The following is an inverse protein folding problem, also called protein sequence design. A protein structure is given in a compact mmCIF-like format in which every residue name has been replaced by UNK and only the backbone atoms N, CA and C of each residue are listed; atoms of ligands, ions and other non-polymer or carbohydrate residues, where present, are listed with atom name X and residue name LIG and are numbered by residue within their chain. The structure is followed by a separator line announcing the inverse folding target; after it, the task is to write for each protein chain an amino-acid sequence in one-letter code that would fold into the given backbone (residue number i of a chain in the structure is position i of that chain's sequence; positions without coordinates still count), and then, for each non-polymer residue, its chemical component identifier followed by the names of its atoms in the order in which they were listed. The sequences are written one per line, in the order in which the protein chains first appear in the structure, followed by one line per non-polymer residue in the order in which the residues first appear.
data_IF_911630390964
#
_entry.id   IF_911630390964
#
_cell.length_a   1.000
_cell.length_b   1.000
_cell.length_c   1.000
_cell.angle_alpha   90.00
_cell.angle_beta   90.00
_cell.angle_gamma   90.00
#
_symmetry.space_group_name_H-M   'P 1'
#
loop_
_entity.id
_entity.type
_entity.pdbx_description
1 polymer ?
#
# COMPACT_ATOMS: atom_id res chain seq x y z
N UNK A 1 -16.07 15.45 0.54
CA UNK A 1 -16.23 14.78 -1.23
C UNK A 1 -15.62 15.06 -2.23
N UNK A 2 -15.45 14.22 -3.04
CA UNK A 2 -15.21 14.77 -4.47
C UNK A 2 -16.27 14.14 -5.19
N UNK A 3 -16.22 15.18 -6.09
CA UNK A 3 -16.85 15.41 -7.23
C UNK A 3 -17.61 13.99 -8.40
N UNK A 4 -16.56 13.42 -8.71
CA UNK A 4 -16.87 11.91 -9.57
C UNK A 4 -16.71 10.57 -8.50
N UNK A 5 -17.62 9.99 -9.47
CA UNK A 5 -17.43 8.30 -9.09
C UNK A 5 -16.41 7.91 -10.03
N UNK A 6 -15.49 7.58 -9.07
CA UNK A 6 -13.82 7.30 -10.38
C UNK A 6 -14.11 5.48 -9.73
N UNK A 7 -14.38 4.46 -11.06
CA UNK A 7 -13.58 3.14 -11.34
C UNK A 7 -12.43 2.94 -11.25
N UNK A 8 -12.27 2.83 -9.92
CA UNK A 8 -10.96 2.28 -9.28
C UNK A 8 -10.26 1.21 -9.86
N UNK A 9 -11.08 -0.14 -10.30
CA UNK A 9 -10.71 -1.32 -11.17
C UNK A 9 -10.41 -1.18 -12.95
N UNK A 10 -11.12 -0.08 -12.93
CA UNK A 10 -10.91 0.44 -14.91
C UNK A 10 -9.74 1.62 -14.76
N UNK A 11 -9.75 2.20 -13.38
CA UNK A 11 -8.34 2.86 -13.57
C UNK A 11 -6.82 2.08 -13.49
N UNK A 12 -7.00 1.58 -12.95
CA UNK A 12 -6.14 0.25 -12.44
C UNK A 12 -5.47 -0.57 -13.99
N UNK A 13 -6.61 -0.90 -14.20
CA UNK A 13 -6.78 -2.21 -15.79
C UNK A 13 -5.75 -0.91 -16.59
N UNK A 14 -6.29 0.99 -16.88
CA UNK A 14 -5.38 1.42 -17.73
C UNK A 14 -3.86 1.30 -17.48
N UNK A 15 -3.47 1.88 -16.03
CA UNK A 15 -2.15 1.71 -15.77
C UNK A 15 -1.54 0.71 -16.03
N UNK A 16 -1.65 -0.44 -16.55
CA UNK A 16 -1.17 -1.82 -16.85
C UNK A 16 -0.76 -1.75 -18.33
N UNK A 17 -1.35 -0.53 -19.19
CA UNK A 17 -1.42 -0.86 -20.55
C UNK A 17 -0.12 0.66 -21.18
N UNK A 18 0.77 0.55 -21.47
CA UNK A 18 1.58 2.01 -21.87
C UNK A 18 1.88 2.71 -21.03
N UNK A 19 1.40 2.82 -19.29
CA UNK A 19 1.97 3.64 -18.31
C UNK A 19 3.23 3.33 -18.61
N UNK A 20 4.63 4.88 -17.86
CA UNK A 20 5.30 4.52 -17.45
C UNK A 20 5.24 3.56 -15.52
N UNK A 21 4.48 3.54 -15.01
CA UNK A 21 4.53 2.76 -13.89
C UNK A 21 4.03 1.39 -14.05
N UNK A 22 3.98 0.87 -15.43
CA UNK A 22 4.02 -0.50 -15.48
C UNK A 22 4.46 -1.37 -15.18
N UNK A 23 3.97 -2.48 -14.10
CA UNK A 23 5.04 -3.22 -13.21
C UNK A 23 3.83 -4.63 -12.94
N UNK A 24 4.88 -5.76 -12.07
CA UNK A 24 3.94 -6.93 -11.70
C UNK A 24 3.50 -6.27 -10.24
N UNK A 25 3.65 -5.45 -9.67
CA UNK A 25 2.98 -4.48 -8.28
C UNK A 25 1.40 -4.24 -9.12
N UNK A 26 1.68 -3.19 -10.08
CA UNK A 26 0.19 -3.25 -10.78
C UNK A 26 -0.38 -4.43 -11.11
N UNK A 27 0.05 -5.31 -11.80
CA UNK A 27 -1.11 -6.56 -12.09
C UNK A 27 -1.58 -6.99 -10.83
N UNK A 28 -0.83 -7.17 -9.90
CA UNK A 28 -1.69 -7.60 -8.60
C UNK A 28 -2.44 -6.76 -8.14
N UNK A 29 -2.25 -5.27 -8.10
CA UNK A 29 -3.67 -3.83 -7.53
C UNK A 29 -4.65 -4.39 -8.32
N UNK A 30 -4.51 -4.24 -9.98
CA UNK A 30 -5.40 -4.61 -10.25
C UNK A 30 -6.40 -5.82 -9.87
N UNK A 31 -5.30 -7.12 -10.07
CA UNK A 31 -6.04 -7.90 -9.84
C UNK A 31 -7.48 -8.02 -8.82
N UNK A 32 -6.45 -7.40 -7.83
CA UNK A 32 -6.96 -7.60 -6.52
C UNK A 32 -8.60 -6.75 -6.44
N UNK A 33 -8.19 -4.98 -7.14
CA UNK A 33 -8.95 -4.61 -6.97
C UNK A 33 -10.68 -4.88 -7.93
N UNK A 34 -9.97 -5.76 -8.99
CA UNK A 34 -10.85 -6.00 -9.90
C UNK A 34 -11.86 -7.49 -9.45
N UNK A 35 -10.78 -7.91 -8.51
CA UNK A 35 -12.14 -9.26 -7.55
C UNK A 35 -12.74 -8.65 -6.45
N UNK A 36 -12.23 -7.71 -5.70
CA UNK A 36 -13.05 -6.98 -4.34
C UNK A 36 -12.83 -5.27 -4.55
N UNK A 37 -13.36 -4.57 -5.36
CA UNK A 37 -13.01 -3.41 -5.48
C UNK A 37 -13.28 -2.62 -3.96
N UNK A 38 -14.13 -3.15 -3.11
CA UNK A 38 -14.19 -2.48 -1.95
C UNK A 38 -13.16 -2.91 -0.38
N UNK A 39 -12.08 -3.43 -1.18
CA UNK A 39 -11.45 -4.64 -0.37
C UNK A 39 -11.62 -4.92 0.90
N UNK A 40 -12.63 -5.48 1.25
CA UNK A 40 -13.60 -5.86 2.37
C UNK A 40 -13.00 -6.98 3.43
N UNK A 41 -12.25 -7.87 2.75
CA UNK A 41 -10.89 -8.56 3.51
C UNK A 41 -9.85 -8.33 4.36
N UNK A 42 -9.45 -6.53 3.53
CA UNK A 42 -8.28 -6.13 4.60
C UNK A 42 -9.26 -5.16 5.63
N UNK A 43 -8.81 -4.87 6.63
CA UNK A 43 -8.70 -4.05 7.56
C UNK A 43 -7.91 -2.26 7.36
N UNK A 44 -6.95 -2.85 6.70
CA UNK A 44 -6.05 -1.57 6.12
C UNK A 44 -4.60 -1.39 7.35
N UNK A 45 -4.90 -2.59 8.35
CA UNK A 45 -3.47 -2.23 9.47
C UNK A 45 -2.71 -2.82 8.89
N UNK A 46 -1.54 -2.29 8.24
CA UNK A 46 -0.38 -3.01 7.61
C UNK A 46 0.79 -2.66 8.69
N UNK A 47 1.33 -4.28 8.87
CA UNK A 47 2.06 -4.49 9.54
C UNK A 47 3.86 -4.25 9.04
N UNK A 48 4.05 -3.46 9.82
CA UNK A 48 5.57 -3.40 9.57
C UNK A 48 6.72 -4.39 9.91
N UNK A 49 7.17 -5.15 9.07
CA UNK A 49 7.78 -6.35 9.37
C UNK A 49 9.47 -6.10 9.76
N UNK A 50 9.85 -4.39 9.74
CA UNK A 50 10.91 -3.64 10.66
C UNK A 50 12.31 -3.30 9.70
N UNK A 51 12.19 -3.79 8.19
CA UNK A 51 12.89 -3.24 7.30
C UNK A 51 13.08 -1.81 6.78
N UNK A 52 11.51 -1.25 6.93
CA UNK A 52 11.83 0.54 6.99
C UNK A 52 12.44 0.85 8.04
N UNK A 53 12.45 0.41 9.43
CA UNK A 53 12.73 1.21 11.05
C UNK A 53 14.20 0.96 10.52
N UNK A 54 14.91 -0.21 10.16
CA UNK A 54 15.68 -0.14 10.08
C UNK A 54 16.77 0.44 9.20
N UNK A 55 16.23 0.88 7.91
CA UNK A 55 16.75 1.39 6.58
C UNK A 55 16.60 3.23 7.39
N UNK A 56 15.70 3.37 7.86
CA UNK A 56 15.58 4.99 8.45
C UNK A 56 16.70 5.11 9.53
N UNK A 57 17.00 4.09 10.47
CA UNK A 57 18.06 4.17 10.99
C UNK A 57 19.41 4.49 10.99
N UNK A 58 19.59 3.66 9.81
CA UNK A 58 21.06 3.61 8.99
C UNK A 58 20.97 4.84 8.47
N UNK A 59 19.97 5.47 7.49
CA UNK A 59 19.61 7.13 7.17
C UNK A 59 20.27 8.14 7.79
N UNK A 60 19.70 7.63 9.24
CA UNK A 60 19.96 9.02 10.40
C UNK A 60 21.54 8.82 10.40
N UNK A 61 22.12 7.77 10.82
CA UNK A 61 23.55 7.18 11.30
C UNK A 61 24.87 7.40 9.97
N UNK A 62 24.15 8.12 8.60
CA UNK A 62 25.19 8.20 7.75
C UNK A 62 24.70 9.13 7.31
N UNK A 63 23.87 10.51 7.61
CA UNK A 63 23.32 11.11 7.04
C UNK A 63 23.13 11.72 5.32
N UNK A 64 22.36 10.43 5.47
CA UNK A 64 21.63 10.27 4.08
C UNK A 64 19.83 10.48 3.92
N UNK A 65 19.64 11.48 3.33
CA UNK A 65 17.98 12.50 3.33
C UNK A 65 17.24 11.29 2.30
N UNK A 66 16.06 10.48 3.37
CA UNK A 66 15.29 9.21 3.10
C UNK A 66 13.84 9.62 3.23
N UNK A 67 13.55 11.07 2.82
CA UNK A 67 12.27 11.49 2.45
C UNK A 67 10.96 10.54 2.45
N UNK A 68 11.01 10.12 1.42
CA UNK A 68 9.96 9.00 0.83
C UNK A 68 9.53 8.09 1.87
N UNK A 69 11.10 7.37 1.71
CA UNK A 69 11.08 6.15 2.92
C UNK A 69 10.10 6.54 4.48
N UNK A 70 10.85 7.64 4.50
CA UNK A 70 9.98 8.35 6.10
C UNK A 70 8.75 8.55 6.20
N UNK A 71 8.26 8.93 5.31
CA UNK A 71 6.88 9.19 5.02
C UNK A 71 5.89 7.79 4.80
N UNK A 72 6.75 6.75 3.88
CA UNK A 72 6.25 5.77 3.52
C UNK A 72 5.85 4.81 4.77
N UNK A 73 7.24 4.64 5.97
CA UNK A 73 7.27 4.05 7.19
C UNK A 73 6.05 5.14 8.01
N UNK A 74 5.75 6.13 7.81
CA UNK A 74 4.97 6.46 9.33
C UNK A 74 3.46 6.34 8.66
N UNK A 75 3.10 6.15 7.46
CA UNK A 75 1.88 6.29 6.90
C UNK A 75 1.48 4.68 7.33
N UNK A 76 2.33 3.93 7.47
CA UNK A 76 2.25 2.29 7.92
C UNK A 76 1.83 2.39 9.74
N UNK A 77 2.98 3.35 10.15
CA UNK A 77 2.10 3.81 12.13
C UNK A 77 0.70 4.26 12.06
N UNK A 78 0.30 5.39 11.47
CA UNK A 78 -0.73 6.07 11.22
C UNK A 78 -2.14 4.93 10.77
N UNK A 79 -1.64 3.63 10.04
CA UNK A 79 -2.63 2.92 9.45
C UNK A 79 -3.11 1.89 10.65
N UNK A 80 -2.25 2.12 11.79
CA UNK A 80 -2.21 0.89 12.88
C UNK A 80 -3.62 1.54 14.32
N UNK A 81 -4.38 2.66 13.61
CA UNK A 81 -5.41 2.94 13.99
C UNK A 81 -6.48 3.99 13.50
N UNK A 82 -5.94 4.43 12.25
CA UNK A 82 -6.95 5.46 11.35
C UNK A 82 -6.64 4.72 10.01
N UNK A 83 -6.70 3.74 9.65
CA UNK A 83 -6.91 2.69 8.31
C UNK A 83 -7.56 3.65 7.37
N UNK A 84 -7.26 3.71 6.34
CA UNK A 84 -7.88 4.17 5.02
C UNK A 84 -8.29 3.41 3.85
N UNK A 85 -8.57 3.99 2.97
CA UNK A 85 -9.05 2.57 1.69
C UNK A 85 -7.54 2.47 1.15
N UNK A 86 -6.94 3.45 1.51
CA UNK A 86 -5.72 3.36 0.34
C UNK A 86 -4.35 2.31 1.01
N UNK A 87 -4.97 2.10 2.84
CA UNK A 87 -3.81 1.10 3.69
C UNK A 87 -4.71 -0.07 3.44
N UNK A 88 -5.82 -0.01 2.66
CA UNK A 88 -6.56 -1.69 2.30
C UNK A 88 -5.91 -2.33 1.13
N UNK A 89 -5.76 -1.49 0.52
CA UNK A 89 -4.83 -1.40 -1.21
C UNK A 89 -3.64 -1.96 -0.89
N UNK A 90 -2.71 -0.93 0.02
CA UNK A 90 -1.69 -1.70 0.59
C UNK A 90 -1.35 -2.53 0.85
N UNK A 91 -2.42 -3.10 1.82
CA UNK A 91 -1.88 -4.22 3.00
C UNK A 91 -2.83 -5.66 1.57
N UNK A 92 -3.49 -5.46 0.42
CA UNK A 92 -3.73 -6.75 -0.63
C UNK A 92 -2.77 -6.50 -1.31
N UNK A 93 -1.60 -5.52 -1.57
CA UNK A 93 -0.76 -5.30 -2.37
C UNK A 93 0.36 -6.43 -1.63
N UNK A 94 0.44 -6.34 -0.31
CA UNK A 94 1.65 -6.71 0.32
C UNK A 94 1.51 -8.34 1.18
N UNK A 95 -0.09 -8.68 0.55
CA UNK A 95 -0.73 -9.64 0.58
C UNK A 95 -0.68 -10.71 -0.60
N UNK A 96 -0.77 -10.01 -1.74
CA UNK A 96 -0.72 -10.45 -2.85
C UNK A 96 1.17 -10.84 -3.26
N UNK A 97 1.94 -9.83 -2.84
CA UNK A 97 3.23 -10.03 -3.73
C UNK A 97 4.29 -11.15 -2.27
N UNK A 98 3.59 -10.79 -0.96
CA UNK A 98 4.94 -11.46 -0.80
C UNK A 98 4.02 -12.55 0.88
N UNK A 99 2.61 -12.48 0.94
CA UNK A 99 1.93 -13.34 1.83
C UNK A 99 2.23 -12.84 3.01
N UNK A 100 1.91 -11.40 3.25
CA UNK A 100 2.08 -10.28 4.31
C UNK A 100 0.47 -10.42 4.77
N UNK A 101 0.15 -11.43 5.64
CA UNK A 101 -1.01 -11.37 6.53
C UNK A 101 -1.65 -10.10 7.36
N UNK A 102 -2.60 -9.32 7.71
CA UNK A 102 -2.60 -8.22 8.79
C UNK A 102 -2.84 -8.88 9.91
N UNK A 103 -2.47 -8.48 11.20
CA UNK A 103 -2.45 -8.28 12.56
C UNK A 103 -4.21 -8.36 12.59
N UNK A 104 -4.83 -9.59 13.75
CA UNK A 104 -6.18 -9.05 13.75
C UNK A 104 -6.05 -7.62 14.61
N UNK A 105 -7.61 -6.77 14.27
CA UNK A 105 -7.70 -5.34 15.33
C UNK A 105 -7.79 -5.71 15.99
N UNK A 106 -6.72 -5.42 17.44
CA UNK A 106 -7.35 -4.76 18.77
C UNK A 106 -8.47 -4.04 19.42
#
# INVERSE_FOLDING_TARGET
YYQFDIDLPAVAEVWRHGSVIGSWLLDLTAGALKNDPSLAQFGGRVSDSGEGRWTLKAAIDTGVPAPVLSSALFDRFSSQGESAFADKLLSAMRYAFGGHVEKPKA
#
